data_IF_610756675764
#
_entry.id   IF_610756675764
#
_cell.length_a   1.000
_cell.length_b   1.000
_cell.length_c   1.000
_cell.angle_alpha   90.00
_cell.angle_beta   90.00
_cell.angle_gamma   90.00
#
_symmetry.space_group_name_H-M   'P 1'
#
loop_
_entity.id
_entity.type
_entity.pdbx_description
1 polymer ?
#
# COMPACT_ATOMS: atom_id res chain seq x y z
N UNK A 1 4.04 12.09 7.50
CA UNK A 1 5.49 12.81 7.36
C UNK A 1 4.98 13.08 5.44
N UNK A 2 5.14 12.19 3.99
CA UNK A 2 5.44 12.99 2.99
C UNK A 2 3.73 13.21 2.30
N UNK A 3 2.82 13.04 3.06
CA UNK A 3 1.88 13.42 2.70
C UNK A 3 1.35 14.90 3.95
N UNK A 4 2.09 14.80 4.53
CA UNK A 4 1.57 16.04 5.90
C UNK A 4 2.81 17.27 5.71
N UNK A 5 3.74 17.48 5.48
CA UNK A 5 5.67 17.78 5.38
C UNK A 5 5.76 17.79 3.93
N UNK A 6 5.72 18.98 3.17
CA UNK A 6 6.64 18.51 2.44
C UNK A 6 7.43 19.16 2.23
N UNK A 7 8.63 18.59 0.98
CA UNK A 7 9.54 19.02 0.84
C UNK A 7 9.72 20.38 0.61
N UNK A 8 10.91 20.89 1.35
CA UNK A 8 10.87 22.59 1.38
C UNK A 8 11.64 23.00 0.27
N UNK A 9 12.64 22.47 -0.37
CA UNK A 9 13.67 23.00 -1.35
C UNK A 9 14.10 22.19 -2.28
N UNK A 10 13.91 22.39 -3.55
CA UNK A 10 14.44 21.28 -4.87
C UNK A 10 12.91 21.30 -5.69
N UNK A 11 13.04 20.89 -7.11
CA UNK A 11 11.94 21.05 -8.32
C UNK A 11 10.59 20.64 -7.78
N UNK A 12 10.32 19.41 -6.18
CA UNK A 12 9.50 19.02 -5.79
C UNK A 12 9.10 20.30 -4.57
N UNK A 13 9.44 21.12 -4.55
CA UNK A 13 9.63 22.00 -2.92
C UNK A 13 7.91 22.07 -3.16
N UNK A 14 7.20 21.81 -1.97
CA UNK A 14 6.16 22.33 -1.46
C UNK A 14 4.78 21.41 -2.22
N UNK A 15 5.11 19.90 -2.21
CA UNK A 15 4.84 18.98 -3.35
C UNK A 15 4.17 17.97 -2.39
N UNK A 16 2.80 17.73 -2.40
CA UNK A 16 2.12 16.44 -1.77
C UNK A 16 1.41 15.52 -2.20
N UNK A 17 1.61 14.42 -1.53
CA UNK A 17 0.75 13.20 -2.42
C UNK A 17 -0.70 13.50 -0.78
N UNK A 18 -2.01 14.14 -1.59
CA UNK A 18 -3.11 13.77 -0.31
C UNK A 18 -3.38 12.72 0.07
N UNK A 19 -3.28 12.52 1.41
CA UNK A 19 -3.92 11.60 2.41
C UNK A 19 -4.76 10.17 1.80
N UNK A 20 -6.10 10.98 1.11
CA UNK A 20 -6.93 10.28 0.44
C UNK A 20 -6.14 9.47 -0.96
N UNK A 21 -5.78 10.25 -1.30
CA UNK A 21 -4.62 9.60 -2.42
C UNK A 21 -4.14 9.04 -2.25
N UNK A 22 -3.09 8.72 -0.89
CA UNK A 22 -2.42 7.58 -0.07
C UNK A 22 -2.98 6.51 -0.03
N UNK A 23 -4.07 6.34 0.37
CA UNK A 23 -5.04 5.36 0.86
C UNK A 23 -5.53 4.59 -0.31
N UNK A 24 -6.27 5.59 -1.37
CA UNK A 24 -6.97 4.77 -2.75
C UNK A 24 -5.74 4.32 -3.13
N UNK A 25 -4.58 4.31 -3.00
CA UNK A 25 -3.30 3.74 -4.16
C UNK A 25 -3.35 2.34 -3.23
N UNK A 26 -2.91 2.70 -2.04
CA UNK A 26 -2.74 1.49 -1.25
C UNK A 26 -4.15 0.35 -1.18
N UNK A 27 -5.27 0.66 -1.59
CA UNK A 27 -6.16 -0.11 -1.31
C UNK A 27 -6.70 -0.66 -2.68
N UNK A 28 -5.83 -0.11 -3.65
CA UNK A 28 -5.83 -0.78 -5.18
C UNK A 28 -4.64 -1.58 -5.37
N UNK A 29 -3.49 -1.39 -4.79
CA UNK A 29 -2.51 -2.08 -4.93
C UNK A 29 -2.54 -3.58 -4.10
N UNK A 30 -3.43 -3.41 -3.02
CA UNK A 30 -3.96 -4.34 -2.21
C UNK A 30 -4.63 -5.59 -2.75
N UNK A 31 -5.80 -4.86 -3.71
CA UNK A 31 -6.48 -5.99 -4.58
C UNK A 31 -6.30 -6.00 -5.48
N UNK A 32 -5.28 -5.67 -6.38
CA UNK A 32 -4.36 -6.05 -7.13
C UNK A 32 -3.39 -7.53 -6.82
N UNK A 33 -2.86 -7.12 -5.62
CA UNK A 33 -2.53 -8.11 -4.81
C UNK A 33 -3.02 -9.18 -4.35
N UNK A 34 -3.97 -9.47 -4.24
CA UNK A 34 -5.45 -10.16 -3.82
C UNK A 34 -4.96 -10.13 -2.00
N UNK A 35 -5.14 -9.00 -1.65
CA UNK A 35 -4.82 -8.83 -0.22
C UNK A 35 -5.83 -7.76 0.59
N UNK A 36 -6.04 -8.25 1.56
CA UNK A 36 -7.41 -7.68 2.39
C UNK A 36 -6.71 -6.25 2.59
N UNK A 37 -7.86 -5.54 3.54
CA UNK A 37 -7.26 -3.74 3.50
C UNK A 37 -6.77 -3.92 4.99
N UNK A 38 -6.26 -4.61 5.40
CA UNK A 38 -4.96 -4.84 6.46
C UNK A 38 -3.75 -5.34 5.97
N UNK A 39 -3.60 -5.30 4.73
CA UNK A 39 -2.53 -5.67 3.91
C UNK A 39 -1.81 -7.37 4.19
N UNK A 40 -3.34 -7.99 3.99
CA UNK A 40 -2.75 -9.54 4.15
C UNK A 40 -3.30 -10.18 3.42
N UNK A 41 -2.34 -10.97 2.88
CA UNK A 41 -2.46 -11.58 1.76
C UNK A 41 -3.93 -12.62 2.15
N UNK A 42 -4.76 -13.12 0.97
CA UNK A 42 -5.65 -14.36 1.01
C UNK A 42 -5.30 -15.14 0.89
N UNK A 43 -5.98 -16.39 1.59
CA UNK A 43 -5.74 -18.02 1.46
C UNK A 43 -5.23 -18.02 0.27
N UNK A 44 -6.43 -17.88 -1.29
CA UNK A 44 -5.77 -18.03 -2.49
C UNK A 44 -4.31 -17.44 -2.76
N UNK A 45 -4.28 -16.50 -3.14
CA UNK A 45 -2.58 -15.74 -2.44
C UNK A 45 -2.02 -16.68 -2.02
N UNK A 46 -1.88 -16.25 -0.89
CA UNK A 46 -0.81 -17.78 0.05
C UNK A 46 -0.69 -19.23 -0.90
N UNK A 47 -1.82 -20.14 -1.53
CA UNK A 47 -1.49 -21.17 -2.20
C UNK A 47 -1.03 -20.86 -3.25
N UNK A 48 -1.25 -19.70 -3.88
CA UNK A 48 -0.57 -19.65 -5.19
C UNK A 48 1.23 -19.32 -5.63
N UNK A 49 1.30 -18.52 -3.82
CA UNK A 49 2.32 -18.98 -3.46
C UNK A 49 3.08 -20.03 -2.90
N UNK A 50 2.62 -21.04 -2.67
CA UNK A 50 2.81 -22.11 -1.76
C UNK A 50 3.39 -21.87 -0.26
N UNK A 51 2.83 -20.78 0.50
CA UNK A 51 3.11 -19.92 1.43
C UNK A 51 1.84 -20.46 2.75
N UNK A 52 0.67 -21.13 2.32
CA UNK A 52 0.10 -21.46 3.21
C UNK A 52 0.77 -22.21 4.62
N UNK A 53 1.50 -23.09 4.22
CA UNK A 53 2.04 -23.80 5.51
C UNK A 53 2.47 -23.15 7.03
N UNK A 54 2.97 -21.84 7.10
CA UNK A 54 3.47 -20.78 7.44
C UNK A 54 2.68 -19.82 8.22
N UNK A 55 0.97 -19.94 7.75
CA UNK A 55 -0.11 -19.43 8.83
C UNK A 55 -0.28 -19.89 9.83
N UNK A 56 -0.38 -19.47 10.80
CA UNK A 56 -0.11 -19.94 12.34
C UNK A 56 -2.05 -19.16 12.81
#
# INVERSE_FOLDING_TARGET
>A
RFYSDPPTTGVTAGQITRYEDVQRLLDMYYEQRGWDSNGIPSTETLQALNMLEFVN
#
